data_IF_731769930676
#
_entry.id   IF_731769930676
#
_cell.length_a   1.000
_cell.length_b   1.000
_cell.length_c   1.000
_cell.angle_alpha   90.00
_cell.angle_beta   90.00
_cell.angle_gamma   90.00
#
_symmetry.space_group_name_H-M   'P 1'
#
loop_
_entity.id
_entity.type
_entity.pdbx_description
1 polymer ?
#
# COMPACT_ATOMS: atom_id res chain seq x y z
N UNK A 1 14.36 -108.78 1.00
CA UNK A 1 12.94 -108.81 0.58
C UNK A 1 12.07 -109.01 1.90
N UNK A 2 11.14 -107.40 2.26
CA UNK A 2 9.95 -108.21 2.06
C UNK A 2 9.47 -106.09 1.86
N UNK A 3 7.69 -106.41 1.84
CA UNK A 3 6.59 -105.39 0.98
C UNK A 3 6.67 -104.27 0.96
N UNK A 4 6.49 -103.32 0.19
CA UNK A 4 5.82 -101.96 0.44
C UNK A 4 4.59 -101.79 0.67
N UNK A 5 4.47 -101.07 1.75
CA UNK A 5 2.68 -100.46 2.08
C UNK A 5 2.51 -98.87 1.49
N UNK A 6 2.16 -98.51 0.93
CA UNK A 6 1.28 -97.18 0.21
C UNK A 6 0.43 -96.73 1.79
N UNK A 7 0.54 -95.67 2.03
CA UNK A 7 -0.75 -94.71 2.58
C UNK A 7 -0.78 -93.43 1.90
N UNK A 8 -1.90 -93.16 1.77
CA UNK A 8 -2.65 -92.20 0.83
C UNK A 8 -2.47 -90.84 1.42
N UNK A 9 -2.33 -89.93 0.29
CA UNK A 9 -2.43 -88.49 0.67
C UNK A 9 -3.71 -88.00 0.95
N UNK A 10 -3.32 -87.33 2.29
CA UNK A 10 -4.38 -86.40 2.45
C UNK A 10 -4.49 -85.01 1.65
N UNK A 11 -5.36 -84.55 0.99
CA UNK A 11 -5.33 -83.22 0.50
C UNK A 11 -5.61 -82.13 1.71
N UNK A 12 -4.59 -81.16 1.68
CA UNK A 12 -4.90 -80.18 2.56
C UNK A 12 -5.23 -79.18 1.79
N UNK A 13 -7.12 -78.75 2.29
CA UNK A 13 -7.23 -77.51 1.24
C UNK A 13 -6.58 -76.02 2.18
N UNK A 14 -5.88 -75.33 0.81
CA UNK A 14 -5.37 -73.86 1.66
C UNK A 14 -6.73 -72.73 1.09
N UNK A 15 -6.71 -72.57 2.08
CA UNK A 15 -7.88 -71.27 1.95
C UNK A 15 -7.06 -70.30 2.35
N UNK A 16 -7.16 -69.49 0.76
CA UNK A 16 -6.65 -68.20 0.69
C UNK A 16 -7.68 -67.00 1.13
N UNK A 17 -7.17 -66.58 2.16
CA UNK A 17 -8.10 -65.31 2.54
C UNK A 17 -7.52 -64.25 1.83
N UNK A 18 -8.14 -62.85 0.67
CA UNK A 18 -7.96 -62.20 0.18
C UNK A 18 -8.41 -60.97 1.09
N UNK A 19 -6.85 -60.19 1.56
CA UNK A 19 -7.37 -59.30 2.56
C UNK A 19 -7.06 -58.10 1.34
N UNK A 20 -8.35 -57.39 1.59
CA UNK A 20 -8.45 -56.24 0.65
C UNK A 20 -8.36 -54.97 1.73
N UNK A 21 -6.93 -54.75 1.05
CA UNK A 21 -6.46 -53.16 1.23
C UNK A 21 -7.19 -52.07 0.91
N UNK A 22 -8.07 -51.32 1.49
CA UNK A 22 -8.57 -50.36 1.52
C UNK A 22 -7.47 -48.95 1.45
N UNK A 23 -6.86 -49.01 0.29
CA UNK A 23 -6.24 -47.76 0.24
C UNK A 23 -6.76 -46.01 0.38
N UNK A 24 -7.23 -45.88 1.50
CA UNK A 24 -7.87 -44.22 1.61
C UNK A 24 -7.24 -43.44 1.15
N UNK A 25 -7.66 -42.96 -0.20
CA UNK A 25 -7.14 -41.76 -1.20
C UNK A 25 -7.57 -40.34 -0.15
N UNK A 26 -6.24 -40.17 0.54
CA UNK A 26 -6.53 -38.34 1.22
C UNK A 26 -6.76 -37.32 0.19
N UNK A 27 -7.41 -37.18 -0.48
CA UNK A 27 -7.95 -36.01 -1.42
C UNK A 27 -7.43 -34.78 -0.75
N UNK A 28 -6.54 -34.13 -1.10
CA UNK A 28 -6.15 -33.21 -0.86
C UNK A 28 -6.78 -32.07 -1.49
N UNK A 29 -7.93 -31.46 -0.25
CA UNK A 29 -8.63 -30.51 -0.83
C UNK A 29 -7.93 -29.10 -1.04
N UNK A 30 -7.56 -28.44 -2.19
CA UNK A 30 -7.78 -27.46 -2.41
C UNK A 30 -8.08 -26.41 -1.95
N UNK A 31 -7.74 -25.73 -1.07
CA UNK A 31 -8.32 -24.32 -0.36
C UNK A 31 -9.57 -23.50 -1.72
N UNK A 32 -10.91 -23.55 -1.41
CA UNK A 32 -11.75 -23.41 -2.37
C UNK A 32 -11.06 -21.40 -2.46
N UNK A 33 -11.38 -20.91 -3.43
CA UNK A 33 -10.74 -19.64 -3.85
C UNK A 33 -12.22 -18.93 -2.91
N UNK A 34 -11.32 -17.49 -1.93
CA UNK A 34 -12.36 -16.97 -0.92
C UNK A 34 -13.63 -16.81 -1.93
N UNK A 35 -14.57 -16.80 -1.85
CA UNK A 35 -15.78 -16.11 -2.87
C UNK A 35 -15.74 -14.93 -2.04
N UNK A 36 -15.89 -13.80 -3.09
CA UNK A 36 -16.16 -12.41 -2.68
C UNK A 36 -18.05 -12.74 -1.79
N UNK A 37 -17.26 -12.24 -0.63
CA UNK A 37 -18.97 -11.84 0.06
C UNK A 37 -19.59 -11.13 -0.29
N UNK A 38 -21.15 -11.45 -0.81
CA UNK A 38 -21.90 -10.34 -1.39
C UNK A 38 -22.51 -9.52 -0.70
N UNK A 39 -21.90 -8.53 0.11
CA UNK A 39 -22.45 -7.78 0.99
C UNK A 39 -21.78 -6.29 0.17
N UNK A 40 -22.14 -5.71 -0.64
CA UNK A 40 -21.73 -4.56 -1.54
C UNK A 40 -21.08 -3.72 -0.43
N UNK A 41 -19.85 -3.88 -0.21
CA UNK A 41 -19.30 -2.77 -0.06
C UNK A 41 -19.51 -1.47 0.11
N UNK A 42 -19.06 -0.48 0.78
CA UNK A 42 -19.10 0.91 0.63
C UNK A 42 -18.45 1.29 -0.78
N UNK A 43 -18.86 1.98 -1.81
CA UNK A 43 -17.86 2.48 -2.86
C UNK A 43 -17.22 3.68 -2.47
N UNK A 44 -16.35 3.58 -1.67
CA UNK A 44 -15.18 4.11 -1.35
C UNK A 44 -14.33 4.84 -2.54
N UNK A 45 -14.67 6.22 -2.73
CA UNK A 45 -13.36 6.94 -3.54
C UNK A 45 -12.28 7.56 -2.90
N UNK A 46 -11.30 7.03 -3.17
CA UNK A 46 -10.00 7.14 -2.44
C UNK A 46 -9.05 8.14 -3.45
N UNK A 47 -8.67 8.99 -2.87
CA UNK A 47 -7.18 9.78 -3.58
C UNK A 47 -5.78 9.17 -2.97
N UNK A 48 -4.71 8.70 -3.59
CA UNK A 48 -3.54 8.53 -2.46
C UNK A 48 -2.40 9.85 -3.86
N UNK A 49 -1.96 10.16 -2.87
CA UNK A 49 -1.15 11.29 -3.82
C UNK A 49 0.58 11.46 -2.62
N UNK A 50 1.52 11.26 -3.58
CA UNK A 50 2.95 11.45 -2.66
C UNK A 50 3.05 13.15 -3.56
N UNK A 51 3.46 13.61 -1.97
CA UNK A 51 3.01 15.28 -1.76
C UNK A 51 4.97 15.52 -2.52
N UNK A 52 5.76 15.01 -2.72
CA UNK A 52 6.80 15.61 -2.66
C UNK A 52 7.18 16.78 -1.40
N UNK A 53 6.99 16.94 -0.24
CA UNK A 53 6.84 17.86 1.21
C UNK A 53 7.79 17.11 1.77
N UNK A 54 9.14 17.27 0.53
CA UNK A 54 10.54 17.00 1.41
C UNK A 54 11.11 18.18 2.73
N UNK A 55 11.46 17.44 3.44
CA UNK A 55 12.32 18.31 4.50
C UNK A 55 12.98 19.89 4.36
N UNK A 56 12.63 21.05 4.43
CA UNK A 56 13.12 21.97 4.20
C UNK A 56 14.57 22.38 4.71
N UNK A 57 15.14 21.30 5.67
CA UNK A 57 16.49 21.20 6.21
C UNK A 57 17.32 20.55 5.18
N UNK A 58 16.64 19.67 4.68
CA UNK A 58 17.19 18.78 3.86
C UNK A 58 17.57 19.08 2.21
N UNK A 59 16.37 19.67 1.90
CA UNK A 59 16.36 19.77 0.71
C UNK A 59 15.51 21.42 0.28
N UNK A 60 15.74 22.27 0.48
CA UNK A 60 15.65 23.81 0.39
C UNK A 60 15.32 24.28 -1.06
N UNK A 61 14.27 25.50 -0.86
CA UNK A 61 13.70 25.79 -2.02
C UNK A 61 12.72 24.89 -2.62
N UNK A 62 12.62 24.31 -2.61
CA UNK A 62 11.36 23.22 -3.24
C UNK A 62 9.88 24.13 -3.20
N UNK A 63 9.48 24.86 -2.63
CA UNK A 63 8.51 25.71 -2.47
C UNK A 63 7.84 25.01 -2.00
N UNK A 64 7.98 24.14 -0.45
CA UNK A 64 6.75 23.05 0.07
C UNK A 64 6.03 24.26 0.84
N UNK A 65 5.95 24.62 1.31
CA UNK A 65 4.56 26.19 1.41
C UNK A 65 3.58 26.26 0.65
N UNK A 66 4.29 26.95 -0.09
CA UNK A 66 3.45 27.22 -1.45
C UNK A 66 2.55 25.73 -2.15
N UNK A 67 3.38 24.98 -2.24
CA UNK A 67 2.92 23.65 -2.79
C UNK A 67 1.45 22.83 -1.73
N UNK A 68 2.33 23.44 -0.58
CA UNK A 68 0.90 22.46 0.39
C UNK A 68 -0.41 23.23 0.53
N UNK A 69 -0.22 24.93 0.61
CA UNK A 69 -1.21 25.18 -0.09
C UNK A 69 -2.23 25.15 -1.32
N UNK A 70 -1.11 25.07 -2.37
CA UNK A 70 -2.25 24.96 -3.54
C UNK A 70 -2.49 23.68 -3.75
N UNK A 71 -2.10 22.43 -3.08
CA UNK A 71 -2.89 21.37 -3.62
C UNK A 71 -3.68 21.20 -2.68
N UNK A 72 -3.90 21.59 -1.18
CA UNK A 72 -5.16 22.00 -0.34
C UNK A 72 -6.66 22.33 -1.03
N UNK A 73 -5.66 23.34 -2.07
CA UNK A 73 -6.30 23.65 -2.86
C UNK A 73 -7.18 23.19 -3.89
N UNK A 74 -6.95 22.20 -4.49
CA UNK A 74 -6.56 21.71 -5.83
C UNK A 74 -7.76 21.27 -6.20
N UNK A 75 -8.36 21.58 -7.10
CA UNK A 75 -9.86 20.42 -8.00
C UNK A 75 -9.86 19.20 -7.77
N UNK A 76 -8.52 18.47 -7.91
CA UNK A 76 -8.65 16.66 -7.75
C UNK A 76 -8.65 16.48 -6.54
N UNK A 77 -7.67 17.19 -5.17
CA UNK A 77 -7.68 16.86 -4.16
C UNK A 77 -9.31 17.03 -3.03
N UNK A 78 -10.30 17.37 -4.13
CA UNK A 78 -11.84 17.61 -3.50
C UNK A 78 -13.03 16.43 -3.65
N UNK A 79 -13.63 15.83 -2.97
CA UNK A 79 -14.89 15.50 -3.12
C UNK A 79 -14.38 13.58 -2.90
N UNK A 80 -13.54 13.45 -2.33
CA UNK A 80 -13.23 12.44 -1.72
C UNK A 80 -13.18 11.57 -0.71
N UNK A 81 -13.95 9.95 -0.18
CA UNK A 81 -14.17 10.25 0.95
C UNK A 81 -12.91 9.44 1.70
N UNK A 82 -11.68 9.41 1.38
CA UNK A 82 -10.31 9.63 2.13
C UNK A 82 -9.32 9.91 1.06
N UNK A 83 -7.91 9.93 2.03
CA UNK A 83 -6.86 10.66 1.28
C UNK A 83 -5.87 9.82 2.16
N UNK A 84 -4.93 9.64 1.51
CA UNK A 84 -3.48 8.99 1.94
C UNK A 84 -2.33 10.20 1.30
N UNK A 85 -1.93 10.64 1.95
CA UNK A 85 -0.86 11.33 1.70
C UNK A 85 0.92 10.89 1.82
N UNK A 86 1.49 11.04 1.30
CA UNK A 86 3.32 10.49 1.32
C UNK A 86 4.21 11.24 0.83
N UNK A 87 5.09 11.54 1.46
CA UNK A 87 6.54 12.22 1.45
C UNK A 87 5.98 13.85 2.30
N UNK A 88 5.11 14.05 2.91
CA UNK A 88 4.60 14.88 4.08
C UNK A 88 5.60 15.04 5.37
N UNK A 89 6.91 14.89 5.07
CA UNK A 89 8.24 15.20 5.81
C UNK A 89 8.00 16.69 6.43
N UNK A 90 8.01 17.30 5.68
CA UNK A 90 8.56 18.93 5.87
C UNK A 90 7.26 18.80 7.13
N UNK A 91 7.55 19.30 8.38
CA UNK A 91 6.75 19.68 9.58
C UNK A 91 6.14 20.97 9.07
N UNK A 92 6.42 22.11 8.59
CA UNK A 92 5.29 23.39 8.99
C UNK A 92 4.15 23.06 7.58
N UNK A 93 4.80 22.92 6.36
CA UNK A 93 4.45 22.71 4.71
C UNK A 93 2.98 20.99 5.29
N UNK A 94 3.45 20.48 6.04
CA UNK A 94 2.29 19.05 6.10
C UNK A 94 1.51 19.69 7.23
N UNK A 95 1.49 20.21 8.28
CA UNK A 95 0.45 20.96 8.96
C UNK A 95 -0.39 21.86 8.19
N UNK A 96 0.38 22.60 6.87
CA UNK A 96 -0.83 23.32 6.15
C UNK A 96 -1.63 23.07 5.23
N UNK A 97 -1.04 22.16 4.64
CA UNK A 97 -1.86 21.32 3.88
C UNK A 97 -3.10 20.62 4.84
N UNK A 98 -2.78 19.57 5.73
CA UNK A 98 -3.62 19.22 6.76
C UNK A 98 -4.55 20.60 7.08
N UNK A 99 -4.50 21.39 7.62
CA UNK A 99 -5.24 22.70 7.85
C UNK A 99 -6.04 22.93 6.72
N UNK A 100 -5.60 23.43 5.43
CA UNK A 100 -6.14 23.30 4.72
C UNK A 100 -7.16 22.55 3.84
N UNK A 101 -7.02 21.19 4.42
CA UNK A 101 -7.92 19.94 3.70
C UNK A 101 -9.09 19.77 5.38
N UNK A 102 -8.87 20.58 6.85
CA UNK A 102 -9.80 20.30 7.50
C UNK A 102 -11.40 20.24 7.47
N UNK A 103 -11.25 21.47 6.49
CA UNK A 103 -13.14 21.71 6.09
C UNK A 103 -13.58 20.08 5.40
N UNK A 104 -12.59 20.00 4.14
CA UNK A 104 -12.91 18.32 3.90
C UNK A 104 -13.14 16.99 4.04
N UNK A 105 -11.84 17.09 5.28
CA UNK A 105 -11.62 15.81 6.09
C UNK A 105 -10.83 16.30 7.33
N UNK A 106 -12.15 16.54 8.27
CA UNK A 106 -12.40 16.71 9.35
C UNK A 106 -11.52 16.35 10.10
N UNK A 107 -11.26 14.54 9.64
CA UNK A 107 -10.42 13.25 11.04
C UNK A 107 -9.12 13.51 10.03
N UNK A 108 -8.40 13.36 11.00
CA UNK A 108 -6.83 13.16 10.06
C UNK A 108 -5.84 12.13 11.05
N UNK A 109 -5.19 11.62 10.95
CA UNK A 109 -4.34 11.10 11.53
C UNK A 109 -2.85 12.07 11.63
N UNK A 110 -2.29 11.79 12.78
CA UNK A 110 -0.56 12.36 12.60
C UNK A 110 0.29 11.62 11.61
N UNK A 111 1.16 12.71 10.86
CA UNK A 111 2.10 11.94 10.34
C UNK A 111 2.88 10.59 11.06
N UNK A 112 2.78 9.43 10.68
CA UNK A 112 3.84 8.38 10.52
C UNK A 112 5.15 8.43 11.23
N UNK A 113 5.36 8.00 12.67
CA UNK A 113 7.02 8.20 12.38
C UNK A 113 7.42 9.77 12.96
N UNK A 114 6.29 10.58 13.14
CA UNK A 114 6.83 12.06 13.95
C UNK A 114 7.09 12.20 15.17
N UNK A 115 5.78 10.98 15.69
CA UNK A 115 6.18 11.08 17.16
C UNK A 115 4.67 9.88 17.47
N UNK A 116 5.12 9.30 18.74
CA UNK A 116 3.70 8.60 19.34
C UNK A 116 2.44 9.43 19.82
N UNK A 117 2.63 10.58 19.73
CA UNK A 117 1.10 11.36 20.17
C UNK A 117 0.41 11.31 19.40
N UNK A 118 -0.76 11.05 20.12
CA UNK A 118 -2.55 11.49 19.35
C UNK A 118 -2.24 9.64 18.25
N UNK A 119 -1.71 9.12 18.29
CA UNK A 119 -2.28 7.60 17.93
C UNK A 119 -3.04 6.83 19.21
N UNK A 120 -3.69 5.60 18.76
CA UNK A 120 -4.16 4.72 20.13
C UNK A 120 -3.07 3.95 20.06
N UNK A 121 -1.89 3.38 19.03
CA UNK A 121 -0.95 2.56 19.14
C UNK A 121 0.00 2.93 18.07
N UNK A 122 1.26 3.04 18.48
CA UNK A 122 2.46 2.77 18.15
C UNK A 122 3.26 1.02 18.27
N UNK A 123 3.48 0.48 16.71
CA UNK A 123 4.03 -0.65 16.42
C UNK A 123 5.23 -0.11 15.59
N UNK A 124 6.07 -1.85 15.41
CA UNK A 124 7.36 -2.02 14.54
C UNK A 124 8.71 -0.98 15.70
N UNK A 125 9.49 -0.36 14.66
CA UNK A 125 10.53 -0.12 14.89
C UNK A 125 10.83 1.65 15.32
N UNK A 126 9.75 2.44 16.31
CA UNK A 126 9.98 3.42 16.19
C UNK A 126 11.04 4.17 17.18
N UNK A 127 11.51 5.32 16.23
CA UNK A 127 12.76 5.73 17.31
C UNK A 127 12.47 7.72 16.85
N UNK A 128 12.78 7.68 18.21
CA UNK A 128 12.76 9.29 18.41
C UNK A 128 13.65 9.89 18.42
N UNK A 129 14.96 9.25 17.89
CA UNK A 129 16.29 9.69 17.36
C UNK A 129 16.61 10.02 16.01
N UNK A 130 15.44 8.96 15.06
CA UNK A 130 15.66 9.40 13.54
C UNK A 130 15.36 10.71 13.12
N UNK A 131 16.46 11.14 11.93
CA UNK A 131 16.11 11.98 12.05
C UNK A 131 14.77 12.73 11.43
N UNK A 132 14.19 11.99 10.78
CA UNK A 132 12.69 12.11 9.97
C UNK A 132 11.73 11.28 9.77
N UNK A 133 10.74 11.91 9.98
CA UNK A 133 9.39 10.98 10.19
C UNK A 133 8.75 10.39 8.98
N UNK A 134 8.29 9.45 8.94
CA UNK A 134 7.33 8.41 7.89
C UNK A 134 7.08 9.15 6.63
N UNK A 135 6.27 10.40 6.76
CA UNK A 135 6.07 11.14 5.26
C UNK A 135 4.01 10.74 5.34
N UNK A 136 4.03 9.74 6.08
CA UNK A 136 2.34 9.10 5.92
C UNK A 136 1.32 9.67 6.77
N UNK A 137 0.17 10.11 5.83
CA UNK A 137 -1.11 10.64 6.66
C UNK A 137 -2.05 10.25 6.36
N UNK A 138 -3.03 9.96 7.23
CA UNK A 138 -4.95 9.61 6.39
C UNK A 138 -5.67 10.76 6.97
N UNK A 139 -6.18 11.34 5.78
CA UNK A 139 -7.36 12.24 5.59
C UNK A 139 -8.89 11.39 5.40
N UNK A 140 -9.48 12.12 6.44
CA UNK A 140 -11.21 11.28 6.23
C UNK A 140 -12.32 12.34 6.19
N UNK A 141 -13.34 12.44 5.26
CA UNK A 141 -14.29 12.80 5.76
C UNK A 141 -15.69 12.00 6.51
N UNK A 142 -14.68 11.33 7.13
CA UNK A 142 -15.35 10.00 8.02
C UNK A 142 -14.90 9.72 9.09
N UNK A 143 -15.74 9.54 10.40
CA UNK A 143 -15.03 9.45 11.46
C UNK A 143 -13.95 8.34 11.52
N UNK A 144 -13.14 8.59 12.06
CA UNK A 144 -11.76 7.74 12.75
C UNK A 144 -12.06 7.43 13.94
N UNK A 145 -12.50 5.75 14.05
CA UNK A 145 -12.77 5.44 15.22
C UNK A 145 -11.80 4.73 15.89
N UNK A 146 -10.65 4.05 14.87
CA UNK A 146 -8.92 3.78 15.75
C UNK A 146 -8.03 4.30 14.66
N UNK A 147 -6.83 4.66 15.03
CA UNK A 147 -5.68 5.18 13.99
C UNK A 147 -4.54 4.29 14.92
N UNK A 148 -3.78 4.08 14.35
CA UNK A 148 -2.49 3.16 14.66
C UNK A 148 -1.48 3.40 13.59
N UNK A 149 -0.32 3.62 13.96
CA UNK A 149 1.12 3.36 13.21
C UNK A 149 2.01 2.13 13.56
N UNK A 150 2.93 1.84 12.47
CA UNK A 150 3.28 0.76 12.86
C UNK A 150 4.87 1.50 11.83
N UNK A 151 6.38 1.40 12.43
CA UNK A 151 7.35 1.82 12.08
C UNK A 151 8.01 0.75 11.26
N UNK A 152 8.25 0.28 10.34
CA UNK A 152 9.69 -0.45 8.98
C UNK A 152 10.42 -0.80 10.21
N UNK A 153 11.10 -1.89 10.01
CA UNK A 153 12.60 -2.16 10.96
C UNK A 153 13.57 -1.75 9.98
N UNK A 154 13.51 -2.10 8.54
CA UNK A 154 14.57 -2.67 7.72
C UNK A 154 14.32 -1.44 6.76
N UNK A 155 15.27 -0.52 6.35
CA UNK A 155 15.66 0.30 5.54
C UNK A 155 16.71 0.47 4.57
N UNK A 156 17.12 1.04 3.24
CA UNK A 156 18.55 1.27 2.72
C UNK A 156 18.60 2.43 1.90
N UNK A 157 19.49 2.98 2.05
CA UNK A 157 19.52 4.10 1.26
C UNK A 157 19.39 5.36 1.98
N UNK A 158 18.79 6.77 1.66
CA UNK A 158 18.37 7.60 2.21
C UNK A 158 16.81 7.23 3.37
N UNK A 159 16.15 5.92 3.44
CA UNK A 159 15.19 5.70 3.98
C UNK A 159 15.38 5.29 5.38
N UNK A 160 16.77 5.01 5.63
CA UNK A 160 17.01 4.54 6.25
C UNK A 160 17.55 5.66 7.91
N UNK A 161 17.23 7.04 7.51
CA UNK A 161 17.17 8.38 7.99
C UNK A 161 15.60 8.63 8.39
N UNK A 162 14.75 7.77 7.91
CA UNK A 162 13.35 8.01 8.26
C UNK A 162 12.61 7.17 8.79
N UNK A 163 11.69 7.56 9.82
CA UNK A 163 10.72 6.55 10.28
C UNK A 163 9.80 5.86 9.65
N UNK A 164 9.80 5.64 8.51
CA UNK A 164 9.01 5.15 7.44
C UNK A 164 8.24 4.17 8.25
N UNK A 165 7.00 3.88 7.71
CA UNK A 165 5.84 2.93 7.71
C UNK A 165 4.62 3.20 7.40
N UNK A 166 3.53 2.83 8.14
CA UNK A 166 2.10 2.71 7.70
C UNK A 166 1.29 3.17 8.71
N UNK A 167 0.02 4.29 8.59
CA UNK A 167 -1.03 4.45 9.20
C UNK A 167 -2.10 3.32 8.68
N UNK A 168 -2.54 2.85 9.68
CA UNK A 168 -4.10 2.13 9.86
C UNK A 168 -5.20 3.05 10.57
N UNK A 169 -6.11 3.26 9.75
CA UNK A 169 -7.26 4.26 9.68
C UNK A 169 -8.45 3.23 10.25
N UNK A 170 -9.37 3.20 11.19
CA UNK A 170 -10.78 2.53 10.95
C UNK A 170 -11.83 3.37 10.71
N UNK A 171 -12.31 3.56 9.63
CA UNK A 171 -13.67 4.86 8.92
C UNK A 171 -14.49 4.42 9.42
N UNK A 172 -15.67 5.47 9.86
CA UNK A 172 -17.07 4.68 10.51
C UNK A 172 -17.83 5.43 9.14
N UNK A 173 -18.07 4.53 8.21
CA UNK A 173 -18.65 4.91 6.85
C UNK A 173 -20.06 4.40 6.61
N UNK A 174 -20.85 5.76 6.98
CA UNK A 174 -22.42 5.59 7.52
C UNK A 174 -22.82 4.18 8.40
N UNK A 175 -22.21 3.80 9.30
CA UNK A 175 -22.38 2.99 10.11
C UNK A 175 -21.77 1.45 10.23
N UNK A 176 -21.02 1.43 9.16
CA UNK A 176 -20.00 0.60 8.85
C UNK A 176 -18.51 0.58 8.71
N UNK A 177 -17.68 -0.31 9.14
CA UNK A 177 -16.56 -0.03 8.93
C UNK A 177 -15.81 0.03 7.75
N UNK A 178 -14.48 0.99 7.38
CA UNK A 178 -13.58 0.64 6.17
C UNK A 178 -12.39 0.76 6.83
N UNK A 179 -11.14 -0.13 6.57
CA UNK A 179 -10.28 -0.26 7.28
C UNK A 179 -9.03 0.15 5.57
N UNK A 180 -8.82 1.21 6.91
CA UNK A 180 -7.51 1.72 5.44
C UNK A 180 -5.94 1.88 5.90
N UNK A 181 -5.06 1.11 5.08
CA UNK A 181 -3.49 1.27 5.57
C UNK A 181 -3.36 2.52 4.58
N UNK A 182 -2.58 3.31 5.19
CA UNK A 182 -1.71 4.57 4.08
C UNK A 182 -0.42 4.27 4.23
N UNK A 183 0.35 3.82 3.09
CA UNK A 183 1.73 3.50 3.06
C UNK A 183 3.02 4.56 2.19
N UNK A 184 3.91 4.30 2.64
CA UNK A 184 4.93 4.86 1.67
C UNK A 184 6.16 3.67 1.46
N UNK A 185 6.61 2.91 1.05
CA UNK A 185 7.39 1.71 1.45
C UNK A 185 8.74 2.28 0.89
N UNK A 186 9.47 1.57 0.88
CA UNK A 186 11.13 1.68 0.42
C UNK A 186 11.76 1.89 -1.01
N UNK A 187 11.75 3.51 -1.10
CA UNK A 187 12.30 3.64 -2.60
C UNK A 187 13.53 3.00 -3.00
N UNK A 188 13.90 3.02 -4.46
CA UNK A 188 15.13 2.73 -4.46
C UNK A 188 16.11 3.69 -5.10
N UNK A 189 16.94 4.32 -4.40
CA UNK A 189 18.14 4.93 -4.83
C UNK A 189 19.98 4.12 -4.57
N UNK A 190 20.83 4.91 -4.73
CA UNK A 190 22.09 4.54 -5.36
C UNK A 190 22.29 4.02 -3.62
N UNK A 191 22.00 4.17 -2.54
CA UNK A 191 22.49 3.92 -1.00
C UNK A 191 22.15 2.89 -0.77
N UNK A 192 21.41 1.95 -1.53
CA UNK A 192 20.79 0.51 -1.88
C UNK A 192 21.66 -0.60 -1.99
N UNK A 193 21.93 -1.40 -1.63
CA UNK A 193 22.66 -2.71 -2.60
C UNK A 193 21.88 -3.04 -4.06
N UNK A 194 22.48 -4.00 -4.51
CA UNK A 194 21.99 -4.60 -5.48
C UNK A 194 20.82 -5.49 -5.20
N UNK A 195 19.23 -4.90 -5.83
CA UNK A 195 17.95 -5.66 -5.30
C UNK A 195 17.65 -5.67 -3.89
N UNK A 196 18.34 -4.91 -2.84
CA UNK A 196 18.00 -4.84 -1.33
C UNK A 196 17.00 -3.42 -0.85
N UNK A 197 16.63 -2.89 -2.13
CA UNK A 197 14.97 -2.34 -1.55
C UNK A 197 14.19 -3.35 -2.24
N UNK A 198 13.69 -3.83 -3.05
CA UNK A 198 12.92 -4.78 -3.68
C UNK A 198 12.82 -5.99 -2.76
N UNK A 199 13.99 -6.19 -1.67
CA UNK A 199 14.12 -7.49 -0.17
C UNK A 199 13.62 -6.41 0.44
N UNK A 200 13.98 -5.47 1.06
CA UNK A 200 13.08 -4.58 2.09
C UNK A 200 11.35 -4.59 2.01
N UNK A 201 11.01 -4.14 0.67
CA UNK A 201 9.62 -3.65 -0.12
C UNK A 201 8.73 -4.82 0.42
N UNK A 202 9.88 -6.11 -0.06
CA UNK A 202 9.09 -7.75 0.14
C UNK A 202 8.65 -8.06 1.64
N UNK A 203 9.59 -7.33 2.69
CA UNK A 203 9.38 -7.50 3.95
C UNK A 203 8.58 -6.90 4.31
N UNK A 204 8.73 -5.44 3.83
CA UNK A 204 7.41 -4.02 4.04
C UNK A 204 5.96 -4.75 4.05
N UNK A 205 5.95 -5.02 2.99
CA UNK A 205 4.58 -5.44 2.48
C UNK A 205 4.22 -7.12 3.46
N UNK A 206 4.89 -8.08 3.95
CA UNK A 206 4.67 -9.42 4.54
C UNK A 206 4.45 -8.24 6.20
N UNK A 207 5.15 -7.19 6.57
CA UNK A 207 4.50 -6.70 7.77
C UNK A 207 3.30 -5.99 8.04
N UNK A 208 2.97 -5.34 6.69
CA UNK A 208 1.70 -5.14 6.51
C UNK A 208 0.59 -6.11 6.64
N UNK A 209 0.96 -7.14 6.08
CA UNK A 209 -0.02 -8.53 6.09
C UNK A 209 -0.26 -9.01 7.26
N UNK A 210 1.02 -9.33 8.04
CA UNK A 210 0.76 -9.79 9.42
C UNK A 210 0.48 -8.81 10.63
N UNK A 211 0.21 -7.62 10.23
CA UNK A 211 -0.62 -6.93 11.15
C UNK A 211 -1.79 -6.84 10.88
N UNK A 212 -2.56 -6.76 9.81
CA UNK A 212 -3.77 -7.02 9.06
C UNK A 212 -4.09 -8.32 9.58
N UNK A 213 -3.38 -10.00 9.60
CA UNK A 213 -3.88 -11.03 10.02
C UNK A 213 -4.22 -10.54 11.46
N UNK A 214 -3.35 -9.87 12.24
CA UNK A 214 -3.18 -9.97 13.62
C UNK A 214 -4.86 -9.24 14.10
N UNK A 215 -5.29 -8.00 13.41
CA UNK A 215 -6.41 -7.57 13.91
C UNK A 215 -7.40 -8.40 13.49
N UNK A 216 -7.79 -9.57 12.99
CA UNK A 216 -8.74 -10.81 12.91
C UNK A 216 -9.95 -9.76 12.37
N UNK A 217 -9.82 -8.87 11.22
CA UNK A 217 -11.14 -8.29 10.40
C UNK A 217 -11.87 -8.74 10.29
N UNK A 218 -13.39 -8.38 10.24
CA UNK A 218 -14.35 -9.73 9.68
C UNK A 218 -14.49 -9.72 7.99
N UNK A 219 -14.66 -10.53 7.49
CA UNK A 219 -14.89 -10.52 6.01
C UNK A 219 -15.34 -9.64 5.56
N UNK A 220 -16.96 -8.77 6.06
CA UNK A 220 -17.72 -8.37 5.45
C UNK A 220 -17.18 -6.75 5.97
N UNK A 221 -16.37 -6.38 6.27
CA UNK A 221 -15.71 -5.44 6.25
C UNK A 221 -14.51 -5.31 5.37
N UNK A 222 -14.72 -3.84 4.97
CA UNK A 222 -13.61 -3.65 3.82
C UNK A 222 -12.11 -2.93 4.22
N UNK A 223 -11.57 -3.80 3.64
CA UNK A 223 -9.60 -3.53 3.58
C UNK A 223 -9.05 -3.15 2.98
N UNK A 224 -8.47 -1.43 2.26
CA UNK A 224 -7.64 -0.74 1.66
C UNK A 224 -6.18 -0.50 2.04
N UNK A 225 -5.29 -0.96 0.92
CA UNK A 225 -4.00 -0.43 1.23
C UNK A 225 -3.48 0.69 0.10
N UNK A 226 -3.81 2.20 0.37
CA UNK A 226 -3.38 3.16 -0.43
C UNK A 226 -1.82 3.72 -0.54
N UNK A 227 -1.22 4.33 -1.02
CA UNK A 227 0.03 5.29 -1.09
C UNK A 227 1.04 4.83 -2.26
N UNK A 228 2.29 5.42 -2.32
CA UNK A 228 3.52 5.37 -3.14
C UNK A 228 4.11 3.89 -2.78
N UNK A 229 3.85 3.10 -3.30
CA UNK A 229 4.45 1.37 -2.58
C UNK A 229 5.60 1.15 -3.72
N UNK A 230 6.49 2.16 -4.17
CA UNK A 230 7.58 2.40 -5.09
C UNK A 230 7.63 0.81 -5.72
N UNK A 231 6.81 0.43 -6.52
CA UNK A 231 7.07 -0.83 -7.14
C UNK A 231 6.19 -0.47 -8.73
N UNK A 232 6.91 -0.31 -9.63
CA UNK A 232 6.03 0.07 -10.99
C UNK A 232 5.48 -1.35 -11.25
N UNK A 233 4.33 -0.72 -12.04
CA UNK A 233 3.13 -1.75 -12.18
C UNK A 233 3.39 -3.11 -13.46
N UNK A 234 3.99 -2.51 -14.15
CA UNK A 234 4.71 -3.03 -15.40
C UNK A 234 5.87 -4.15 -14.82
N UNK A 235 6.62 -3.96 -13.54
CA UNK A 235 7.86 -4.36 -13.01
C UNK A 235 7.24 -6.29 -12.70
N UNK A 236 8.29 -6.97 -12.99
CA UNK A 236 7.77 -8.34 -12.11
C UNK A 236 7.50 -8.69 -10.53
N UNK A 237 8.03 -7.68 -10.08
CA UNK A 237 7.78 -6.92 -8.83
C UNK A 237 6.10 -7.04 -8.30
N UNK A 238 5.14 -6.32 -9.30
CA UNK A 238 4.22 -6.20 -9.31
C UNK A 238 3.51 -7.05 -8.40
N UNK A 239 3.42 -8.45 -9.35
CA UNK A 239 3.27 -9.81 -8.82
C UNK A 239 3.57 -10.43 -7.43
N UNK A 240 4.65 -10.54 -7.14
CA UNK A 240 5.25 -10.27 -5.74
C UNK A 240 4.52 -9.53 -4.58
N UNK A 241 4.77 -7.90 -5.36
CA UNK A 241 4.06 -6.67 -3.87
C UNK A 241 2.62 -7.76 -3.38
N UNK A 242 1.71 -7.66 -4.97
CA UNK A 242 0.04 -8.24 -4.08
C UNK A 242 0.10 -9.31 -3.28
N UNK A 243 1.44 -10.77 -3.94
CA UNK A 243 1.51 -11.85 -3.00
C UNK A 243 1.78 -11.72 -1.50
N UNK A 244 2.97 -10.91 -1.83
CA UNK A 244 3.34 -10.84 0.01
C UNK A 244 2.21 -9.93 0.74
N UNK A 245 1.56 -8.82 -0.08
CA UNK A 245 0.62 -7.95 0.98
C UNK A 245 -0.44 -8.67 1.25
N UNK A 246 -1.16 -9.97 0.48
CA UNK A 246 -2.77 -10.34 0.17
C UNK A 246 -3.39 -9.16 0.25
N UNK A 247 -3.34 -8.53 -1.15
CA UNK A 247 -4.01 -7.50 -1.67
C UNK A 247 -4.13 -7.77 -3.24
N UNK A 248 -5.10 -7.33 -4.12
CA UNK A 248 -5.53 -7.47 -5.28
C UNK A 248 -5.19 -6.22 -5.88
N UNK A 249 -4.98 -6.33 -6.96
CA UNK A 249 -4.91 -4.84 -7.96
C UNK A 249 -6.48 -4.69 -8.84
N UNK A 250 -6.59 -3.11 -9.01
CA UNK A 250 -7.86 -2.62 -9.31
C UNK A 250 -8.16 -3.39 -10.65
N UNK A 251 -9.40 -3.42 -11.26
CA UNK A 251 -9.24 -4.02 -12.46
C UNK A 251 -9.43 -3.29 -13.36
N UNK A 252 -9.47 -1.99 -13.68
CA UNK A 252 -8.76 -0.90 -14.43
C UNK A 252 -7.70 0.00 -14.14
N UNK A 253 -6.73 -0.06 -14.97
CA UNK A 253 -5.97 1.08 -14.36
C UNK A 253 -5.95 2.01 -15.68
N UNK A 254 -6.49 4.06 -15.68
CA UNK A 254 -7.02 4.92 -16.58
C UNK A 254 -5.73 5.71 -16.10
N UNK A 255 -6.25 7.19 -17.06
CA UNK A 255 -6.01 8.35 -17.17
C UNK A 255 -4.53 7.90 -17.46
N UNK A 256 -3.45 9.09 -16.91
CA UNK A 256 -2.02 9.16 -17.57
C UNK A 256 -1.46 7.79 -16.85
N UNK A 257 -0.33 7.02 -17.93
CA UNK A 257 0.07 5.95 -17.75
C UNK A 257 1.37 5.85 -16.55
N UNK A 258 1.45 6.86 -15.64
CA UNK A 258 2.54 6.90 -15.31
C UNK A 258 2.26 7.98 -14.15
N UNK A 259 2.43 7.13 -12.47
CA UNK A 259 1.88 8.03 -11.48
C UNK A 259 3.52 9.26 -11.22
N UNK A 260 4.67 8.45 -11.56
CA UNK A 260 6.01 9.26 -11.51
C UNK A 260 6.39 9.06 -13.18
N UNK A 261 6.36 10.59 -13.72
CA UNK A 261 7.04 10.88 -15.01
C UNK A 261 7.94 12.00 -15.10
N UNK A 262 8.98 11.14 -15.21
CA UNK A 262 10.54 12.05 -15.19
C UNK A 262 10.56 12.26 -16.53
N UNK A 263 9.17 12.61 -17.81
CA UNK A 263 9.61 12.95 -18.93
C UNK A 263 8.71 14.31 -19.35
N UNK A 264 7.54 14.59 -18.26
CA UNK A 264 5.79 15.28 -18.55
C UNK A 264 5.83 15.96 -17.25
N UNK A 265 5.91 15.72 -15.97
CA UNK A 265 6.00 16.28 -15.07
C UNK A 265 7.43 16.99 -14.59
N UNK A 266 7.10 18.49 -14.56
CA UNK A 266 8.08 19.75 -14.54
C UNK A 266 9.10 19.32 -13.59
N UNK A 267 8.49 19.00 -12.31
CA UNK A 267 9.66 18.66 -10.88
C UNK A 267 10.33 17.32 -11.52
N UNK A 268 9.41 16.23 -11.59
CA UNK A 268 10.20 15.25 -11.53
C UNK A 268 11.71 15.24 -13.23
N UNK A 269 11.15 15.60 -14.25
CA UNK A 269 11.88 15.54 -14.96
C UNK A 269 13.28 16.59 -14.44
N UNK A 270 12.75 17.73 -14.18
CA UNK A 270 14.45 18.30 -13.59
C UNK A 270 15.00 17.52 -12.65
N UNK A 271 14.54 16.96 -11.71
CA UNK A 271 15.01 15.99 -10.58
C UNK A 271 15.71 15.27 -10.73
N UNK A 272 15.30 14.06 -12.04
CA UNK A 272 15.12 12.58 -12.38
C UNK A 272 15.01 12.73 -14.03
N UNK A 273 16.14 13.49 -14.56
CA UNK A 273 15.69 13.46 -16.04
C UNK A 273 16.62 12.13 -16.87
N UNK A 274 17.38 11.31 -16.08
CA UNK A 274 18.00 10.70 -16.79
C UNK A 274 16.79 9.29 -16.36
N UNK A 275 16.40 9.16 -15.14
CA UNK A 275 15.20 8.14 -15.05
C UNK A 275 14.17 7.83 -15.96
N UNK A 276 13.22 6.46 -16.27
CA UNK A 276 12.22 5.94 -16.95
C UNK A 276 11.03 6.77 -15.81
N UNK A 277 10.06 6.97 -16.57
CA UNK A 277 8.72 7.07 -16.07
C UNK A 277 8.29 5.89 -15.58
N UNK A 278 7.38 5.70 -13.96
CA UNK A 278 6.91 4.67 -13.21
C UNK A 278 5.81 4.68 -13.46
N UNK A 279 4.91 3.84 -12.51
CA UNK A 279 3.52 3.73 -12.28
C UNK A 279 3.79 3.18 -10.51
N UNK A 280 3.73 3.88 -9.96
CA UNK A 280 3.98 3.48 -8.45
C UNK A 280 3.38 3.66 -7.38
N UNK A 281 2.04 4.27 -8.04
CA UNK A 281 0.99 4.32 -6.74
C UNK A 281 -0.40 3.74 -6.86
N UNK A 282 -1.01 3.52 -5.97
CA UNK A 282 -2.04 2.85 -5.72
C UNK A 282 -3.03 2.54 -4.59
N UNK A 283 -4.41 2.55 -4.99
CA UNK A 283 -5.18 2.09 -4.00
C UNK A 283 -6.01 0.50 -4.12
N UNK A 284 -5.56 -0.65 -3.02
CA UNK A 284 -5.90 -1.75 -3.45
C UNK A 284 -6.48 -2.66 -2.09
N UNK A 285 -6.98 -3.40 -3.01
CA UNK A 285 -8.24 -4.36 -1.44
C UNK A 285 -7.70 -5.68 -1.51
N UNK A 286 -7.78 -5.74 -0.19
CA UNK A 286 -7.67 -7.11 0.29
C UNK A 286 -8.65 -7.89 -0.07
N UNK A 287 -7.93 -9.45 -0.36
CA UNK A 287 -7.81 -10.51 -0.53
C UNK A 287 -9.04 -11.23 0.68
N UNK A 288 -10.33 -12.15 0.13
CA UNK A 288 -10.94 -12.60 1.01
C UNK A 288 -11.87 -11.12 2.32
N UNK A 289 -11.74 -9.99 1.56
CA UNK A 289 -12.68 -9.30 2.82
C UNK A 289 -13.84 -9.09 1.54
N UNK A 290 -14.54 -7.70 2.30
CA UNK A 290 -15.90 -7.08 1.90
C UNK A 290 -15.24 -6.05 0.49
N UNK A 291 -15.35 -5.99 -0.78
CA UNK A 291 -14.85 -4.63 -1.66
C UNK A 291 -15.80 -3.99 -2.64
N UNK A 292 -15.73 -3.52 -3.50
CA UNK A 292 -16.87 -3.27 -4.53
C UNK A 292 -16.53 -4.50 -5.31
N UNK A 293 -17.60 -5.09 -6.67
CA UNK A 293 -17.93 -5.81 -7.52
C UNK A 293 -16.78 -5.25 -8.55
N UNK A 294 -16.55 -3.94 -8.94
CA UNK A 294 -15.78 -3.37 -9.84
C UNK A 294 -14.99 -2.28 -8.91
N UNK A 295 -13.89 -2.09 -9.43
CA UNK A 295 -13.22 -0.32 -9.22
C UNK A 295 -11.78 -0.18 -9.98
N UNK A 296 -11.40 0.85 -10.00
CA UNK A 296 -10.42 1.62 -10.79
C UNK A 296 -9.51 2.36 -10.07
N UNK A 297 -8.11 2.59 -10.69
CA UNK A 297 -7.54 3.43 -10.30
C UNK A 297 -7.13 4.22 -11.47
N UNK A 298 -7.33 5.94 -10.91
CA UNK A 298 -6.83 6.47 -12.44
C UNK A 298 -5.64 7.58 -11.54
N UNK A 299 -4.85 7.74 -12.65
CA UNK A 299 -4.53 8.46 -12.48
C UNK A 299 -4.40 9.85 -13.05
N UNK A 300 -4.23 10.77 -12.28
CA UNK A 300 -5.22 12.41 -13.27
C UNK A 300 -3.59 13.24 -13.02
N UNK A 301 -3.24 13.29 -14.75
CA UNK A 301 -2.29 14.31 -14.53
C UNK A 301 -2.60 15.95 -14.58
N UNK A 302 -2.21 15.54 -13.32
CA UNK A 302 -2.94 17.59 -12.56
C UNK A 302 -1.61 18.44 -12.74
N UNK A 303 -1.73 19.31 -13.82
CA UNK A 303 -1.26 20.46 -13.78
C UNK A 303 -1.42 21.96 -12.81
N UNK A 304 -0.54 22.09 -12.30
CA UNK A 304 -1.07 23.97 -11.59
C UNK A 304 -0.65 25.07 -12.75
N UNK A 305 -1.05 26.43 -12.07
CA UNK A 305 -0.66 27.51 -12.50
C UNK A 305 0.79 27.57 -12.37
N UNK A 306 2.02 27.92 -13.27
CA UNK A 306 3.18 28.28 -13.17
C UNK A 306 3.72 28.93 -11.98
N UNK A 307 4.57 28.34 -11.36
CA UNK A 307 5.04 29.12 -9.66
C UNK A 307 6.61 28.57 -9.75
N UNK A 308 7.02 29.57 -8.94
CA UNK A 308 8.49 30.12 -9.30
C UNK A 308 9.20 29.80 -7.75
N UNK A 309 10.31 29.33 -7.61
CA UNK A 309 11.80 29.22 -6.89
C UNK A 309 12.71 29.98 -7.18
N UNK A 310 13.13 30.64 -5.90
CA UNK A 310 15.16 31.16 -6.66
C UNK A 310 15.75 30.37 -5.45
N UNK A 311 17.03 30.02 -6.18
CA UNK A 311 18.13 28.86 -5.88
C UNK A 311 19.21 29.81 -6.53
N UNK A 312 20.05 29.98 -5.40
CA UNK A 312 21.62 30.33 -5.66
C UNK A 312 21.15 32.08 -6.87
N UNK A 313 20.21 32.73 -6.96
CA UNK A 313 20.14 33.50 -7.99
C UNK A 313 19.91 33.40 -9.19
N UNK A 314 18.87 31.61 -9.84
CA UNK A 314 18.38 31.20 -10.74
C UNK A 314 16.74 31.61 -10.09
N UNK A 315 16.40 31.52 -11.27
CA UNK A 315 14.60 31.18 -11.09
C UNK A 315 14.28 30.04 -11.88
N UNK A 316 13.52 29.08 -10.76
CA UNK A 316 13.18 27.62 -11.77
C UNK A 316 11.63 27.70 -11.68
N UNK A 317 10.79 27.56 -12.72
CA UNK A 317 9.37 27.26 -12.57
C UNK A 317 8.74 25.97 -12.99
N UNK A 318 7.75 25.78 -12.30
CA UNK A 318 7.13 24.42 -12.11
C UNK A 318 5.87 24.40 -12.40
N UNK A 319 4.67 24.03 -13.11
CA UNK A 319 3.88 23.55 -13.35
C UNK A 319 2.76 22.37 -12.60
N UNK A 320 3.58 21.68 -11.75
CA UNK A 320 3.16 20.33 -11.12
C UNK A 320 3.43 20.78 -9.63
N UNK A 321 2.54 20.44 -8.75
CA UNK A 321 2.36 20.79 -7.05
C UNK A 321 3.54 19.26 -6.37
N UNK A 322 3.92 18.30 -7.32
CA UNK A 322 4.55 17.13 -6.99
C UNK A 322 5.46 16.88 -7.77
N UNK A 323 6.33 15.64 -7.86
CA UNK A 323 7.14 14.95 -8.82
C UNK A 323 5.93 13.32 -9.29
N UNK A 324 5.13 13.31 -8.39
CA UNK A 324 4.32 12.16 -8.73
C UNK A 324 2.64 12.77 -9.14
N UNK A 325 2.04 12.45 -10.05
CA UNK A 325 0.26 12.52 -10.52
C UNK A 325 -0.27 11.98 -9.74
N UNK A 326 -1.44 12.87 -8.75
CA UNK A 326 -2.20 12.30 -7.72
C UNK A 326 -3.20 10.96 -8.78
N UNK A 327 -3.50 9.80 -7.82
CA UNK A 327 -4.37 8.83 -8.08
C UNK A 327 -5.50 8.82 -7.15
N UNK A 328 -6.77 8.38 -7.89
CA UNK A 328 -8.01 8.36 -7.69
C UNK A 328 -8.28 6.80 -7.95
N UNK A 329 -9.07 6.20 -6.88
CA UNK A 329 -9.72 5.26 -6.80
C UNK A 329 -11.05 5.39 -6.68
N UNK A 330 -12.01 4.33 -7.30
CA UNK A 330 -13.48 4.34 -7.35
C UNK A 330 -14.41 3.42 -8.15
N UNK A 331 -15.45 3.51 -8.08
CA UNK A 331 -16.43 2.34 -8.64
C UNK A 331 -16.86 3.08 -9.99
N UNK A 332 -17.21 4.47 -9.87
CA UNK A 332 -17.75 5.04 -11.57
C UNK A 332 -17.25 4.64 -12.52
N UNK A 333 -18.40 4.38 -13.37
CA UNK A 333 -18.58 4.38 -14.97
C UNK A 333 -18.37 6.05 -15.01
N UNK A 334 -17.04 6.61 -15.53
CA UNK A 334 -17.74 8.04 -16.36
C UNK A 334 -18.18 8.03 -17.84
#
# INVERSE_FOLDING_TARGET
>A
MPPTTTSPARRTAVTIAATASATLAAALALPAPAQAVDGAAPALKVLTYNTFLMSTNLYPNWGQEHRAGAIAAAPFFRGHDAVVLTEAFDNASSRTLQAGAATQYPYQTPVVGRGTGGWDATGGSYSSTTPEDGGVTVLSKWPILRKEQFVFKEACGSDRYSNKGFAYAVLNVGGRKAHLVGTHTQSTDSGCGKGEAVAIRAKQFRAIDAFLKAKKIPADEQVMLAGDLNVDARSAEYAAMLGNSGFVGADARTGHPYSFDTKQNSIARYRYPDDAPEDLDYVLHRSGHARPASWRNTVVKAASAPWTVSSWGRKYTYTDLSDHYPLISGTGRE
#
